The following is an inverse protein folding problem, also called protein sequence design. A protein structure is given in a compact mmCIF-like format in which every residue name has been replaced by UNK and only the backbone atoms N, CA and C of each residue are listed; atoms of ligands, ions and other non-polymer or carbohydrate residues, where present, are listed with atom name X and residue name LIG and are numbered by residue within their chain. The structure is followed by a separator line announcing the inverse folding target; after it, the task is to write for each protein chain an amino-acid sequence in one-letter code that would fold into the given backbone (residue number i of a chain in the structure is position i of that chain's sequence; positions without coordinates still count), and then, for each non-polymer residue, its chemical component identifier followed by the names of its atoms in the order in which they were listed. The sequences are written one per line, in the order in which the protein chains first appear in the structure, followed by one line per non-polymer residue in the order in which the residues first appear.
data_IF_041968130190
#
_entry.id   IF_041968130190
#
_cell.length_a   1.000
_cell.length_b   1.000
_cell.length_c   1.000
_cell.angle_alpha   90.00
_cell.angle_beta   90.00
_cell.angle_gamma   90.00
#
_symmetry.space_group_name_H-M   'P 1'
#
loop_
_entity.id
_entity.type
_entity.pdbx_description
1 polymer ?
#
# COMPACT_ATOMS: atom_id res chain seq x y z
N UNK A 1 -1.32 18.72 8.56
CA UNK A 1 -0.97 17.22 7.97
C UNK A 1 0.27 17.22 7.06
N UNK A 2 1.58 16.18 7.44
CA UNK A 2 2.79 15.90 6.74
C UNK A 2 2.74 15.20 5.34
N UNK A 3 1.72 14.60 5.50
CA UNK A 3 2.08 13.45 4.40
C UNK A 3 0.67 14.70 3.30
N UNK A 4 0.95 14.59 2.00
CA UNK A 4 0.10 14.62 0.85
C UNK A 4 -0.23 13.72 -0.32
N UNK A 5 0.99 12.59 -0.19
CA UNK A 5 0.67 11.77 -1.37
C UNK A 5 1.18 10.62 -0.98
N UNK A 6 1.33 9.34 -1.63
CA UNK A 6 1.39 7.78 -1.95
C UNK A 6 2.05 7.51 -2.74
N UNK A 7 3.27 6.85 -2.74
CA UNK A 7 3.93 6.24 -3.91
C UNK A 7 4.05 4.75 -3.68
N UNK A 8 3.48 4.17 -4.33
CA UNK A 8 3.01 2.54 -4.26
C UNK A 8 3.78 1.67 -5.20
N UNK A 9 4.67 0.80 -5.09
CA UNK A 9 4.75 -0.61 -5.87
C UNK A 9 4.86 -1.80 -5.59
N UNK A 10 3.95 -2.40 -6.44
CA UNK A 10 3.16 -3.64 -6.46
C UNK A 10 3.97 -5.05 -7.38
N UNK A 11 3.97 -5.95 -6.83
CA UNK A 11 5.10 -6.83 -7.26
C UNK A 11 4.62 -7.96 -7.31
N UNK A 12 4.59 -8.92 -7.48
CA UNK A 12 4.51 -10.53 -7.40
C UNK A 12 5.01 -11.46 -6.14
N UNK A 13 4.22 -11.93 -6.09
CA UNK A 13 4.78 -13.11 -4.99
C UNK A 13 6.63 -13.59 -5.03
N UNK A 14 7.31 -13.80 -4.21
CA UNK A 14 8.50 -14.45 -4.48
C UNK A 14 8.30 -15.71 -5.06
N UNK A 15 9.43 -16.32 -5.79
CA UNK A 15 9.41 -17.57 -6.26
C UNK A 15 9.51 -18.91 -5.60
N UNK A 16 9.02 -19.74 -5.88
CA UNK A 16 9.18 -20.77 -4.63
C UNK A 16 10.20 -21.02 -3.93
N UNK A 17 11.74 -21.23 -5.12
CA UNK A 17 12.90 -20.88 -4.62
C UNK A 17 13.77 -19.48 -4.16
N UNK A 18 12.93 -18.70 -4.27
CA UNK A 18 13.54 -17.27 -3.69
C UNK A 18 14.02 -17.31 -2.45
N UNK A 19 15.54 -17.23 -2.07
CA UNK A 19 16.23 -17.09 -1.08
C UNK A 19 16.26 -15.63 0.08
N UNK A 20 14.85 -15.17 0.06
CA UNK A 20 14.64 -14.37 0.75
C UNK A 20 15.62 -12.77 0.09
N UNK A 21 16.84 -12.80 -0.72
CA UNK A 21 17.45 -11.74 -0.82
C UNK A 21 17.06 -10.85 -1.55
N UNK A 22 15.93 -10.78 -2.32
CA UNK A 22 15.09 -9.40 -2.78
C UNK A 22 14.84 -8.53 -1.76
N UNK A 23 14.03 -9.23 -0.88
CA UNK A 23 13.27 -8.81 0.51
C UNK A 23 14.43 -8.27 1.33
N UNK A 24 15.41 -8.63 1.66
CA UNK A 24 16.91 -8.48 2.69
C UNK A 24 17.32 -7.03 1.92
N UNK A 25 17.62 -7.09 0.77
CA UNK A 25 18.51 -6.50 0.36
C UNK A 25 17.10 -5.04 0.07
N UNK A 26 15.92 -5.34 -0.50
CA UNK A 26 14.64 -4.17 -0.26
C UNK A 26 14.97 -3.46 0.94
N UNK A 27 15.15 -4.35 2.17
CA UNK A 27 14.48 -3.56 3.33
C UNK A 27 16.10 -3.13 4.27
N UNK A 28 16.92 -3.88 4.02
CA UNK A 28 18.35 -3.21 4.89
C UNK A 28 18.92 -2.26 3.69
N UNK A 29 18.55 -2.48 2.38
CA UNK A 29 19.90 -1.12 1.53
C UNK A 29 18.48 -0.55 1.40
N UNK A 30 17.76 -0.54 -0.07
CA UNK A 30 17.15 0.16 -0.59
C UNK A 30 16.02 0.60 -0.46
N UNK A 31 15.14 0.47 0.55
CA UNK A 31 13.91 1.34 1.82
C UNK A 31 15.01 2.40 2.16
N UNK A 32 15.58 1.94 3.16
CA UNK A 32 16.88 3.03 4.12
C UNK A 32 17.32 3.97 2.98
N UNK A 33 17.97 3.97 2.21
CA UNK A 33 18.60 5.14 1.01
C UNK A 33 17.29 6.23 0.78
N UNK A 34 16.10 5.71 0.73
CA UNK A 34 14.91 6.69 0.63
C UNK A 34 14.43 7.53 1.24
N UNK A 35 15.09 7.52 2.76
CA UNK A 35 15.25 8.86 3.81
C UNK A 35 16.54 9.87 3.81
N UNK A 36 17.00 9.46 2.22
CA UNK A 36 18.17 10.68 2.03
C UNK A 36 17.12 11.95 1.21
N UNK A 37 15.86 11.69 1.00
CA UNK A 37 15.41 12.65 0.26
C UNK A 37 13.92 13.24 1.02
N UNK A 38 14.46 14.59 1.10
CA UNK A 38 13.86 15.18 2.40
C UNK A 38 12.40 14.78 2.32
N UNK A 39 11.60 14.91 1.13
CA UNK A 39 9.85 14.55 1.03
C UNK A 39 10.07 13.24 1.09
N UNK A 40 10.36 12.05 1.64
CA UNK A 40 10.18 10.80 2.31
C UNK A 40 9.87 11.27 3.86
N UNK A 41 8.29 11.15 3.86
CA UNK A 41 8.07 10.72 5.59
C UNK A 41 8.07 9.40 6.23
N UNK A 42 8.07 8.51 5.32
CA UNK A 42 8.02 7.07 5.74
C UNK A 42 7.71 6.05 4.60
N UNK A 43 8.12 4.84 5.00
CA UNK A 43 8.34 3.61 4.17
C UNK A 43 7.95 2.52 4.79
N UNK A 44 7.07 2.08 4.48
CA UNK A 44 6.24 0.67 4.74
C UNK A 44 6.48 -0.66 3.39
N UNK A 45 6.39 -1.42 3.67
CA UNK A 45 6.70 -2.54 3.25
C UNK A 45 5.09 -3.77 3.76
N UNK A 46 4.88 -4.71 3.12
CA UNK A 46 3.73 -5.67 3.13
C UNK A 46 3.91 -6.89 2.48
N UNK A 47 3.88 -7.81 2.28
CA UNK A 47 3.95 -9.45 1.61
C UNK A 47 2.30 -10.08 2.41
N UNK A 48 2.33 -10.77 0.80
CA UNK A 48 0.75 -11.91 1.20
C UNK A 48 2.28 -13.25 0.55
N UNK A 49 2.09 -14.14 1.41
CA UNK A 49 2.72 -14.99 1.42
C UNK A 49 1.85 -16.63 2.07
N UNK A 50 1.77 -17.80 1.73
CA UNK A 50 0.85 -18.89 2.36
C UNK A 50 -0.53 -18.26 2.23
N UNK A 51 -1.18 -18.71 3.36
CA UNK A 51 -2.58 -18.31 3.32
C UNK A 51 -3.37 -17.10 2.83
N UNK A 52 -2.15 -16.33 2.75
CA UNK A 52 -2.30 -14.40 2.72
C UNK A 52 -3.27 -14.94 1.05
N UNK A 53 -2.27 -15.47 0.17
CA UNK A 53 -2.33 -15.18 -1.30
C UNK A 53 -3.90 -16.22 -1.72
N UNK A 54 -4.42 -16.81 -1.10
CA UNK A 54 -5.61 -17.40 -0.75
C UNK A 54 -7.22 -17.10 -0.36
N UNK A 55 -6.97 -15.59 0.27
CA UNK A 55 -7.62 -14.52 1.09
C UNK A 55 -7.49 -13.54 0.79
N UNK A 56 -7.95 -13.57 -0.99
CA UNK A 56 -7.99 -11.87 -1.74
C UNK A 56 -9.31 -12.26 -2.08
N UNK A 57 -10.05 -11.00 -1.48
CA UNK A 57 -11.56 -10.26 -2.29
C UNK A 57 -11.71 -10.04 -3.63
N UNK A 58 -10.50 -9.48 -4.17
CA UNK A 58 -10.89 -9.53 -5.68
C UNK A 58 -9.73 -9.47 -6.01
N UNK A 59 -9.45 -10.05 -7.52
CA UNK A 59 -8.03 -10.34 -8.04
C UNK A 59 -8.18 -10.35 -9.78
N UNK A 60 -8.25 -9.17 -9.66
CA UNK A 60 -8.56 -9.05 -11.39
C UNK A 60 -7.43 -8.62 -12.60
N UNK A 61 -7.29 -9.44 -13.50
CA UNK A 61 -5.99 -8.72 -14.20
C UNK A 61 -4.72 -9.04 -13.52
N UNK A 62 -3.66 -8.25 -14.39
CA UNK A 62 -1.91 -8.40 -13.45
C UNK A 62 -1.93 -8.25 -11.85
N UNK A 63 -3.08 -7.39 -11.39
CA UNK A 63 -2.86 -7.31 -9.56
C UNK A 63 -3.62 -8.21 -9.21
N UNK A 64 -3.98 -9.33 -10.01
CA UNK A 64 -4.73 -10.49 -9.10
C UNK A 64 -3.49 -10.98 -8.50
N UNK A 65 -2.19 -10.76 -9.36
CA UNK A 65 -0.90 -11.75 -8.37
C UNK A 65 -0.31 -10.39 -7.80
N UNK A 66 -0.73 -9.95 -7.03
CA UNK A 66 -0.13 -8.68 -5.64
C UNK A 66 -0.06 -9.63 -4.79
N UNK A 67 1.85 -10.04 -4.54
CA UNK A 67 2.54 -10.42 -3.43
C UNK A 67 2.85 -9.93 -2.62
N UNK A 68 3.40 -8.57 -3.09
CA UNK A 68 4.60 -7.57 -2.24
C UNK A 68 3.81 -5.77 -2.62
N UNK A 69 3.75 -5.12 -1.61
CA UNK A 69 3.54 -4.09 -1.91
C UNK A 69 4.29 -3.16 -0.73
N UNK A 70 5.11 -2.03 -1.80
CA UNK A 70 5.76 -0.85 -1.32
C UNK A 70 5.17 0.61 -0.94
N UNK A 71 4.98 0.72 0.15
CA UNK A 71 4.56 2.43 -0.01
C UNK A 71 4.96 3.57 0.73
N UNK A 72 5.60 4.58 0.33
CA UNK A 72 6.52 5.56 0.33
C UNK A 72 5.81 6.87 0.90
N UNK A 73 5.40 7.27 2.16
CA UNK A 73 4.36 8.00 2.36
C UNK A 73 5.30 9.68 2.27
N UNK A 74 4.71 10.65 1.01
CA UNK A 74 5.44 11.77 0.34
C UNK A 74 4.57 13.17 0.94
N UNK A 75 5.50 13.99 1.43
CA UNK A 75 5.59 15.16 2.03
C UNK A 75 5.14 16.35 0.60
N UNK A 76 5.60 17.57 0.90
CA UNK A 76 5.69 19.02 -0.17
C UNK A 76 7.51 18.81 -0.42
N UNK A 77 7.72 19.26 -1.25
CA UNK A 77 7.15 19.17 -2.58
C UNK A 77 6.70 17.29 -3.04
N UNK A 78 5.92 17.78 -3.89
CA UNK A 78 5.62 15.68 -4.27
C UNK A 78 5.84 15.85 -5.49
N UNK A 79 5.80 16.55 -6.45
CA UNK A 79 6.42 16.03 -7.63
C UNK A 79 7.81 16.27 -7.72
N UNK A 80 8.62 17.14 -7.00
CA UNK A 80 10.30 16.98 -6.92
C UNK A 80 10.56 15.96 -5.91
N UNK A 81 9.68 15.51 -5.56
CA UNK A 81 10.29 14.36 -4.19
C UNK A 81 10.15 12.78 -5.52
N UNK A 82 8.64 12.78 -6.31
CA UNK A 82 8.70 11.91 -7.65
C UNK A 82 9.80 11.65 -8.31
N UNK A 83 10.10 13.26 -8.61
CA UNK A 83 11.55 13.05 -10.05
C UNK A 83 12.85 12.28 -9.11
N UNK A 84 13.28 13.06 -7.69
CA UNK A 84 14.15 13.14 -7.15
C UNK A 84 14.01 11.31 -6.71
N UNK A 85 13.06 10.81 -6.16
CA UNK A 85 12.83 9.14 -6.39
C UNK A 85 13.44 8.87 -7.34
N UNK A 86 12.79 8.83 -8.32
CA UNK A 86 13.68 8.05 -9.59
C UNK A 86 15.09 8.58 -10.19
N UNK A 87 15.24 9.43 -9.46
CA UNK A 87 16.54 10.01 -10.06
C UNK A 87 17.69 9.04 -9.44
N UNK A 88 16.59 8.87 -8.07
CA UNK A 88 17.96 8.58 -7.13
C UNK A 88 17.86 6.65 -7.41
N UNK A 89 16.81 5.93 -7.84
CA UNK A 89 16.35 4.86 -8.17
C UNK A 89 17.63 4.22 -9.43
N UNK A 90 17.99 5.54 -10.62
CA UNK A 90 18.40 5.33 -11.16
C UNK A 90 19.89 5.12 -10.98
N UNK A 91 20.27 6.01 -10.09
CA UNK A 91 21.88 6.70 -9.66
C UNK A 91 22.70 5.14 -8.89
N UNK A 92 21.04 4.49 -8.09
CA UNK A 92 21.47 3.82 -7.69
C UNK A 92 21.80 1.94 -7.86
N UNK A 93 20.94 1.79 -9.13
CA UNK A 93 21.36 0.84 -10.32
C UNK A 93 22.51 1.07 -11.03
N UNK A 94 22.83 2.19 -11.14
CA UNK A 94 24.09 2.35 -12.40
C UNK A 94 25.13 1.86 -11.15
N UNK A 95 25.61 2.26 -10.37
CA UNK A 95 26.33 1.97 -9.31
C UNK A 95 26.38 0.37 -8.90
N UNK A 96 25.26 -0.72 -9.47
CA UNK A 96 25.35 -2.28 -8.94
C UNK A 96 24.28 -2.64 -7.92
N UNK A 97 23.68 -1.49 -7.37
CA UNK A 97 22.80 -1.58 -5.94
C UNK A 97 21.33 -2.33 -6.43
N UNK A 98 20.95 -2.82 -7.37
CA UNK A 98 19.99 -3.78 -7.96
C UNK A 98 20.74 -5.02 -8.19
N UNK A 99 20.55 -5.64 -7.20
CA UNK A 99 21.22 -7.06 -7.45
C UNK A 99 20.59 -7.84 -7.89
N UNK A 100 19.06 -7.83 -7.78
CA UNK A 100 17.42 -8.52 -7.80
C UNK A 100 16.56 -7.47 -8.42
N UNK A 101 16.55 -7.97 -9.19
CA UNK A 101 15.00 -6.92 -10.28
C UNK A 101 13.38 -8.28 -9.83
N UNK A 102 12.42 -7.24 -9.76
CA UNK A 102 11.38 -7.94 -10.09
C UNK A 102 10.44 -7.93 -11.22
N UNK A 103 9.82 -8.33 -11.73
CA UNK A 103 8.77 -7.44 -12.59
C UNK A 103 7.48 -6.92 -11.65
N UNK A 104 7.67 -5.72 -12.29
CA UNK A 104 6.56 -4.94 -11.75
C UNK A 104 5.25 -5.25 -12.20
N UNK A 105 4.37 -5.29 -11.25
CA UNK A 105 2.81 -5.18 -11.64
C UNK A 105 2.41 -3.64 -11.86
N UNK A 106 2.59 -2.92 -10.94
CA UNK A 106 2.28 -1.71 -10.74
C UNK A 106 3.02 -0.50 -10.45
N UNK A 107 3.19 0.65 -10.67
CA UNK A 107 3.94 1.77 -10.14
C UNK A 107 3.05 3.05 -9.73
N UNK A 108 2.49 3.86 -9.22
CA UNK A 108 1.90 4.58 -9.23
C UNK A 108 2.26 5.75 -8.16
N UNK A 109 2.03 7.11 -8.09
CA UNK A 109 1.86 8.13 -7.24
C UNK A 109 0.46 8.29 -7.30
N UNK A 110 -0.25 8.35 -6.20
CA UNK A 110 -1.16 8.84 -5.31
C UNK A 110 -1.20 10.28 -4.62
N UNK A 111 -2.53 11.02 -4.68
CA UNK A 111 -2.72 11.90 -3.76
C UNK A 111 -3.44 11.24 -2.79
N UNK A 112 -3.15 11.90 -0.97
CA UNK A 112 -3.80 11.24 -0.27
C UNK A 112 -5.42 12.39 -0.38
N UNK A 113 -6.19 11.09 -0.35
CA UNK A 113 -7.71 11.81 -0.69
C UNK A 113 -8.20 12.46 1.13
N UNK A 114 -8.38 10.60 1.86
CA UNK A 114 -8.81 10.64 3.29
C UNK A 114 -8.40 9.64 4.12
N UNK A 115 -8.09 9.95 5.53
CA UNK A 115 -7.16 9.55 6.32
C UNK A 115 -7.78 9.48 7.84
N UNK A 116 -8.41 8.44 8.19
CA UNK A 116 -9.06 8.11 9.69
C UNK A 116 -8.51 6.69 10.24
N UNK A 117 -9.14 7.27 11.57
CA UNK A 117 -8.66 6.03 12.65
C UNK A 117 -9.65 5.99 13.71
N UNK A 118 -9.75 4.52 14.06
CA UNK A 118 -10.71 3.79 14.75
C UNK A 118 -10.77 4.61 15.73
N UNK A 119 -11.79 4.56 17.00
CA UNK A 119 -11.69 5.41 18.06
C UNK A 119 -11.29 4.66 19.16
N UNK A 120 -11.24 3.24 18.94
CA UNK A 120 -10.40 2.23 20.30
C UNK A 120 -8.69 2.54 19.60
N UNK A 121 -8.07 2.76 18.45
CA UNK A 121 -6.83 3.23 18.45
C UNK A 121 -6.06 4.17 18.88
N UNK A 122 -6.85 4.81 19.54
CA UNK A 122 -6.51 6.40 20.56
C UNK A 122 -5.10 7.05 19.60
N UNK A 123 -5.44 7.30 18.90
CA UNK A 123 -4.41 8.00 18.05
C UNK A 123 -4.61 9.07 17.09
N UNK A 124 -4.50 10.59 16.69
CA UNK A 124 -4.67 10.92 15.21
C UNK A 124 -5.00 9.66 14.00
N UNK A 125 -5.50 10.39 13.36
CA UNK A 125 -5.73 10.20 11.76
C UNK A 125 -4.50 10.01 10.79
N UNK A 126 -3.69 11.20 10.97
CA UNK A 126 -2.43 11.81 10.47
C UNK A 126 -1.51 10.62 10.93
N UNK A 127 -1.68 10.05 12.23
CA UNK A 127 -0.74 9.04 12.43
C UNK A 127 -0.47 7.59 12.27
N UNK A 128 -1.84 7.19 11.85
CA UNK A 128 -1.96 5.48 11.67
C UNK A 128 -1.27 4.98 11.17
N UNK A 129 -0.71 5.84 9.76
CA UNK A 129 0.50 4.77 9.33
C UNK A 129 2.25 4.70 10.22
N UNK A 130 2.00 5.19 10.63
CA UNK A 130 3.45 4.98 11.72
C UNK A 130 3.52 4.60 12.65
N UNK A 131 2.70 3.87 13.10
CA UNK A 131 2.07 3.26 14.73
C UNK A 131 2.22 1.36 13.99
N UNK A 132 3.01 0.87 15.13
CA UNK A 132 3.37 -0.87 14.86
C UNK A 132 1.77 -1.16 14.26
N UNK A 133 1.46 -2.10 13.38
CA UNK A 133 0.47 -2.82 12.63
C UNK A 133 0.87 -4.68 12.66
N UNK A 134 0.30 -5.19 12.18
CA UNK A 134 -0.15 -6.47 12.22
C UNK A 134 0.35 -6.46 11.01
N UNK A 135 -0.32 -6.12 9.77
CA UNK A 135 -0.80 -6.10 8.65
C UNK A 135 -1.69 -5.07 8.12
N UNK A 136 -1.94 -4.89 6.60
CA UNK A 136 -3.12 -3.92 6.19
C UNK A 136 -4.07 -4.80 5.22
N UNK A 137 -5.28 -4.53 4.95
CA UNK A 137 -6.02 -4.85 4.09
C UNK A 137 -5.67 -3.61 2.44
N UNK A 138 -5.10 -4.06 1.49
CA UNK A 138 -5.01 -3.13 0.19
C UNK A 138 -5.88 -3.45 -0.31
N UNK A 139 -6.42 -2.41 -0.84
CA UNK A 139 -8.17 -2.33 -1.54
C UNK A 139 -7.61 -1.51 -3.03
N UNK A 140 -7.35 -1.76 -4.51
CA UNK A 140 -7.37 -1.26 -5.93
C UNK A 140 -8.84 -1.33 -6.41
N UNK A 141 -9.15 0.23 -6.61
CA UNK A 141 -10.37 0.06 -7.34
C UNK A 141 -10.05 1.07 -8.30
N UNK A 142 -11.35 0.51 -9.37
CA UNK A 142 -10.88 1.92 -10.36
C UNK A 142 -12.37 2.42 -10.76
N UNK A 143 -12.50 3.61 -10.97
CA UNK A 143 -13.75 4.43 -11.25
C UNK A 143 -14.33 3.64 -12.72
N UNK A 144 -15.61 3.35 -12.70
CA UNK A 144 -15.94 2.91 -14.26
C UNK A 144 -16.45 4.13 -15.08
N UNK A 145 -17.07 5.39 -14.80
CA UNK A 145 -16.80 6.63 -15.52
C UNK A 145 -16.65 7.68 -14.76
N UNK A 146 -15.27 8.66 -14.62
CA UNK A 146 -15.54 10.14 -14.27
C UNK A 146 -14.92 9.71 -12.70
N UNK A 147 -14.65 10.95 -11.89
CA UNK A 147 -14.33 11.39 -10.35
C UNK A 147 -15.89 10.55 -9.53
N UNK A 148 -15.82 9.33 -8.64
CA UNK A 148 -17.32 8.98 -8.21
C UNK A 148 -17.62 9.68 -7.11
N UNK A 149 -17.88 11.00 -7.11
CA UNK A 149 -18.10 11.89 -5.95
C UNK A 149 -19.27 11.60 -4.82
N UNK A 150 -20.21 10.66 -5.43
CA UNK A 150 -21.14 10.27 -4.47
C UNK A 150 -20.32 9.56 -3.66
N UNK A 151 -19.77 8.56 -4.52
CA UNK A 151 -18.85 7.31 -3.72
C UNK A 151 -18.25 7.34 -2.79
N UNK A 152 -17.06 8.61 -3.28
CA UNK A 152 -16.13 9.09 -2.26
C UNK A 152 -16.98 9.85 -1.27
N UNK A 153 -17.80 10.28 -1.22
CA UNK A 153 -18.78 11.23 -0.15
C UNK A 153 -19.73 9.96 0.91
N UNK A 154 -19.88 8.96 0.38
CA UNK A 154 -20.83 7.55 0.85
C UNK A 154 -19.30 7.14 1.58
N UNK A 155 -17.59 7.00 1.30
CA UNK A 155 -16.89 6.55 1.98
C UNK A 155 -16.86 6.77 3.26
N UNK A 156 -16.40 7.84 3.12
CA UNK A 156 -16.32 8.94 4.34
C UNK A 156 -17.32 9.11 5.64
N UNK A 157 -18.70 8.84 5.03
CA UNK A 157 -20.08 9.87 5.67
C UNK A 157 -20.68 8.15 6.54
N UNK A 158 -20.32 7.32 5.91
CA UNK A 158 -21.01 5.79 6.31
C UNK A 158 -20.03 4.46 6.39
N UNK A 159 -19.09 4.42 5.06
CA UNK A 159 -18.44 3.40 5.24
C UNK A 159 -16.96 3.23 5.92
N UNK A 160 -16.51 4.43 6.21
CA UNK A 160 -15.38 4.32 7.24
C UNK A 160 -15.96 4.36 8.28
N UNK A 161 -16.97 4.65 9.47
CA UNK A 161 -17.44 4.72 10.52
C UNK A 161 -17.90 2.77 11.40
N UNK A 162 -18.11 2.57 9.84
CA UNK A 162 -18.40 0.95 10.03
C UNK A 162 -17.48 0.20 9.84
N UNK A 163 -16.76 0.19 9.01
CA UNK A 163 -15.38 -0.33 8.86
C UNK A 163 -14.15 -0.13 10.06
N UNK A 164 -14.03 1.26 10.42
CA UNK A 164 -13.32 1.47 11.67
C UNK A 164 -14.07 1.16 13.25
N UNK A 165 -15.22 0.43 12.65
CA UNK A 165 -16.08 -0.39 14.12
C UNK A 165 -15.70 -1.55 14.16
N UNK A 166 -14.63 -2.23 13.39
CA UNK A 166 -15.14 -3.63 13.30
C UNK A 166 -13.10 -4.09 13.88
N UNK A 167 -13.53 -4.81 15.27
CA UNK A 167 -12.58 -5.08 16.07
C UNK A 167 -10.93 -5.14 15.09
N UNK A 168 -9.72 -5.03 15.48
CA UNK A 168 -8.71 -5.04 14.82
C UNK A 168 -8.15 -3.77 13.83
N UNK A 169 -9.53 -3.26 13.60
CA UNK A 169 -8.89 -1.99 12.45
C UNK A 169 -8.28 -1.03 13.50
N UNK A 170 -7.01 -0.41 12.80
CA UNK A 170 -6.79 0.85 13.41
C UNK A 170 -6.52 2.09 12.31
N UNK A 171 -7.19 1.95 11.88
CA UNK A 171 -7.41 3.45 10.59
C UNK A 171 -7.30 2.65 9.16
N UNK A 172 -7.88 3.53 8.12
CA UNK A 172 -7.82 3.81 6.98
C UNK A 172 -7.39 4.87 6.31
N UNK A 173 -6.70 4.91 4.88
CA UNK A 173 -6.10 6.22 4.47
C UNK A 173 -5.96 5.43 2.76
N UNK A 174 -7.30 6.41 2.35
CA UNK A 174 -7.34 6.59 0.78
C UNK A 174 -6.49 7.35 0.17
N UNK A 175 -5.94 6.57 -1.05
CA UNK A 175 -4.85 7.41 -2.27
C UNK A 175 -6.14 7.51 -3.54
N UNK A 176 -5.69 8.32 -4.31
CA UNK A 176 -6.18 8.46 -5.77
C UNK A 176 -5.15 9.45 -6.99
N UNK A 177 -6.19 9.17 -7.88
CA UNK A 177 -5.14 9.70 -8.93
C UNK A 177 -5.55 11.22 -9.01
N UNK A 178 -4.51 12.07 -8.77
CA UNK A 178 -4.35 13.21 -8.47
C UNK A 178 -4.59 13.93 -10.13
N UNK A 179 -5.46 15.41 -10.12
CA UNK A 179 -5.75 16.17 -11.50
C UNK A 179 -4.70 17.51 -11.14
N UNK A 180 -3.87 17.77 -9.94
CA UNK A 180 -2.89 18.39 -9.44
C UNK A 180 -1.70 18.40 -9.53
N UNK A 181 -1.16 17.77 -10.34
CA UNK A 181 0.26 17.39 -10.34
C UNK A 181 0.28 18.25 -12.29
N UNK A 182 1.42 18.64 -12.39
CA UNK A 182 1.54 18.86 -13.81
C UNK A 182 2.02 17.72 -14.61
N UNK A 183 2.99 16.73 -13.95
CA UNK A 183 3.42 15.34 -14.22
C UNK A 183 3.61 14.29 -13.50
N UNK A 184 3.90 13.43 -13.85
CA UNK A 184 3.89 12.12 -13.06
C UNK A 184 5.30 11.10 -13.80
N UNK A 185 6.73 10.52 -13.19
CA UNK A 185 7.42 9.96 -13.66
C UNK A 185 7.00 9.40 -14.48
N UNK A 186 7.81 8.69 -15.87
CA UNK A 186 7.27 7.66 -16.99
C UNK A 186 7.31 6.75 -16.34
N UNK A 187 6.47 5.94 -17.47
CA UNK A 187 5.99 4.42 -16.37
C UNK A 187 5.28 4.37 -15.33
N UNK A 188 4.82 5.50 -14.55
CA UNK A 188 3.79 5.00 -13.76
C UNK A 188 2.32 5.18 -13.71
N UNK A 189 1.77 4.45 -13.20
CA UNK A 189 0.08 4.35 -13.65
C UNK A 189 -0.40 5.96 -13.78
N UNK A 190 -0.92 6.48 -14.33
CA UNK A 190 -1.58 7.70 -14.88
C UNK A 190 -3.37 7.38 -14.95
N UNK A 191 -3.83 6.09 -14.80
CA UNK A 191 -5.24 6.01 -15.17
C UNK A 191 -5.65 6.36 -13.65
N UNK A 192 -7.26 7.17 -13.81
CA UNK A 192 -7.99 6.58 -12.77
C UNK A 192 -8.10 5.77 -11.51
N UNK A 193 -7.34 6.16 -10.60
CA UNK A 193 -7.78 4.50 -9.60
C UNK A 193 -7.58 5.22 -7.94
N UNK A 194 -8.24 4.18 -7.15
CA UNK A 194 -8.04 4.92 -5.67
C UNK A 194 -7.57 3.66 -5.07
N UNK A 195 -6.81 3.67 -4.16
CA UNK A 195 -5.86 2.81 -3.25
C UNK A 195 -6.33 3.30 -1.45
N UNK A 196 -7.03 2.12 -1.13
CA UNK A 196 -7.41 2.19 0.34
C UNK A 196 -6.40 0.75 0.92
N UNK A 197 -5.35 1.56 2.03
CA UNK A 197 -5.20 0.78 2.93
C UNK A 197 -5.58 0.95 4.42
N UNK A 198 -6.19 -0.06 4.64
CA UNK A 198 -6.69 -0.40 5.68
C UNK A 198 -5.78 -0.95 7.20
N UNK A 199 -5.93 0.05 8.24
CA UNK A 199 -4.57 -0.96 9.01
C UNK A 199 -4.73 -1.59 9.88
N UNK A 200 -3.98 -2.75 10.18
CA UNK A 200 -4.64 -4.00 11.51
C UNK A 200 -3.97 -4.03 12.28
N UNK A 201 -4.32 -4.15 13.76
CA UNK A 201 -3.77 -4.10 15.04
C UNK A 201 -3.92 -6.43 15.56
N UNK A 202 -5.76 -5.93 14.88
CA UNK A 202 -5.78 -7.74 14.72
C UNK A 202 -4.84 -8.22 13.92
N UNK A 203 -5.31 -9.83 13.78
CA UNK A 203 -4.43 -10.68 12.86
C UNK A 203 -5.55 -10.55 11.40
N UNK A 204 -4.16 -10.20 10.23
CA UNK A 204 -4.42 -10.07 9.58
C UNK A 204 -5.92 -10.35 8.50
N UNK A 205 -5.40 -11.80 8.79
CA UNK A 205 -6.41 -13.10 7.96
C UNK A 205 -7.53 -12.73 8.62
N UNK A 206 -7.90 -13.09 9.95
CA UNK A 206 -8.94 -13.22 10.78
C UNK A 206 -9.85 -11.44 10.62
N UNK A 207 -9.51 -10.50 10.71
CA UNK A 207 -9.93 -9.33 10.45
C UNK A 207 -9.87 -9.13 9.02
N UNK A 208 -9.64 -9.28 8.42
CA UNK A 208 -10.04 -9.77 6.83
C UNK A 208 -11.10 -10.43 6.33
N UNK A 209 -11.38 -11.12 7.00
CA UNK A 209 -12.73 -12.18 7.11
C UNK A 209 -13.94 -10.88 7.27
N UNK A 210 -13.45 -10.69 8.56
CA UNK A 210 -14.47 -9.91 9.66
C UNK A 210 -15.32 -8.54 8.56
N UNK A 211 -14.14 -8.23 7.58
CA UNK A 211 -13.92 -6.35 6.93
C UNK A 211 -14.78 -7.20 5.41
N UNK A 212 -14.82 -8.13 4.96
CA UNK A 212 -15.09 -8.63 3.97
C UNK A 212 -16.97 -8.03 3.36
N UNK A 213 -18.22 -8.13 3.98
CA UNK A 213 -19.40 -7.57 3.81
C UNK A 213 -18.92 -5.91 3.65
N UNK A 214 -18.39 -5.79 4.31
CA UNK A 214 -17.97 -4.07 4.27
C UNK A 214 -16.93 -3.80 2.83
N UNK A 215 -16.11 -4.61 2.99
CA UNK A 215 -15.35 -4.49 1.85
C UNK A 215 -16.21 -4.77 0.02
N UNK A 216 -16.82 -5.40 -0.39
CA UNK A 216 -17.43 -5.99 -0.67
C UNK A 216 -18.83 -4.69 -1.14
N UNK A 217 -19.39 -4.43 -0.17
CA UNK A 217 -20.30 -3.03 -0.33
C UNK A 217 -19.66 -1.91 -0.60
N UNK A 218 -18.82 -1.76 -0.98
CA UNK A 218 -17.83 -0.80 -1.92
C UNK A 218 -18.37 -0.75 -3.65
N UNK A 219 -18.53 -2.05 -4.06
CA UNK A 219 -18.94 -2.66 -5.11
C UNK A 219 -20.23 -2.19 -5.51
N UNK A 220 -21.16 -2.59 -4.59
CA UNK A 220 -22.89 -2.64 -4.94
C UNK A 220 -23.46 -1.81 -6.01
N UNK A 221 -22.83 -0.25 -6.01
CA UNK A 221 -23.27 0.53 -7.04
C UNK A 221 -23.08 0.26 -7.90
N UNK A 222 -21.59 -0.31 -8.60
CA UNK A 222 -20.94 -0.67 -9.86
C UNK A 222 -19.98 0.83 -10.44
N UNK A 223 -20.16 1.97 -9.32
CA UNK A 223 -19.46 3.19 -10.48
C UNK A 223 -18.31 3.23 -9.94
N UNK A 224 -17.55 2.27 -8.76
CA UNK A 224 -16.33 1.61 -9.30
C UNK A 224 -16.04 0.21 -9.09
N UNK A 225 -14.87 -0.69 -10.00
CA UNK A 225 -14.72 -1.64 -9.76
C UNK A 225 -13.83 -2.27 -9.11
N UNK A 226 -13.69 -3.44 -8.21
CA UNK A 226 -12.53 -3.83 -7.74
C UNK A 226 -11.74 -4.03 -8.89
N UNK A 227 -10.04 -4.06 -8.24
CA UNK A 227 -9.39 -4.53 -9.40
C UNK A 227 -8.22 -5.55 -8.16
N UNK A 228 -7.93 -5.14 -7.22
CA UNK A 228 -7.25 -5.84 -6.18
C UNK A 228 -8.24 -5.62 -4.98
N UNK A 229 -8.05 -6.65 -4.13
CA UNK A 229 -8.29 -6.76 -2.68
C UNK A 229 -8.03 -7.80 -1.77
N UNK A 230 -7.11 -7.49 -0.97
CA UNK A 230 -6.75 -8.65 0.02
C UNK A 230 -5.77 -8.09 1.12
N UNK A 231 -5.53 -9.38 2.27
CA UNK A 231 -4.67 -8.83 3.31
C UNK A 231 -3.21 -8.94 2.71
N UNK A 232 -2.24 -8.55 3.59
CA UNK A 232 -0.80 -8.52 3.52
C UNK A 232 -0.51 -8.10 4.75
N UNK A 233 0.84 -8.75 5.43
CA UNK A 233 1.03 -9.00 6.79
C UNK A 233 2.44 -8.08 6.37
N UNK A 234 2.73 -7.30 7.56
CA UNK A 234 3.70 -6.37 8.10
C UNK A 234 4.89 -6.89 8.24
N UNK A 235 5.73 -6.61 7.52
CA UNK A 235 7.69 -7.51 7.71
C UNK A 235 7.79 -6.96 9.31
N UNK A 236 7.70 -7.80 10.09
CA UNK A 236 8.58 -7.31 11.81
C UNK A 236 10.05 -7.40 11.17
N UNK A 237 10.85 -6.13 11.12
CA UNK A 237 12.22 -6.02 10.48
C UNK A 237 13.02 -7.10 10.98
N UNK A 238 12.92 -7.58 12.13
CA UNK A 238 14.23 -8.98 12.40
C UNK A 238 13.71 -10.65 12.85
N UNK A 239 12.10 -10.49 12.91
CA UNK A 239 11.76 -11.68 12.63
C UNK A 239 11.80 -12.26 11.48
N UNK A 240 11.66 -11.65 10.49
CA UNK A 240 11.23 -11.92 9.17
C UNK A 240 12.47 -13.09 8.18
N UNK A 241 13.60 -13.75 9.21
CA UNK A 241 14.45 -14.70 8.38
C UNK A 241 14.31 -16.02 9.33
N UNK A 242 14.79 -17.20 9.11
CA UNK A 242 14.38 -18.11 9.88
C UNK A 242 15.92 -18.23 10.45
N UNK A 243 15.49 -17.95 12.08
CA UNK A 243 16.47 -18.19 12.53
C UNK A 243 17.20 -20.15 12.46
N UNK A 244 18.31 -19.98 11.31
CA UNK A 244 18.71 -21.52 11.47
C UNK A 244 20.50 -21.33 10.58
N UNK A 245 20.77 -21.24 12.14
CA UNK A 245 21.92 -21.21 12.12
C UNK A 245 22.38 -21.47 13.92
N UNK A 246 22.07 -22.50 14.54
CA UNK A 246 23.25 -23.29 15.59
C UNK A 246 24.28 -22.94 15.12
N UNK A 247 25.35 -22.50 15.99
CA UNK A 247 26.57 -22.85 16.13
C UNK A 247 26.69 -23.92 17.14
#
# INVERSE_FOLDING_TARGET
MRVKAGFFSLTAPAPPDDDGSYLRWHLLDHMPEQYQLPGIVHGLRWIADGDYLERRLAADGPLGQVGNAVHYLVGDPVEQTFDDFVALGRALRENGRFPVTRPSLQVAGLRLLQWHAAPHALVSAEVVPFRPHRGIVLIVEEPVVGRPDQWLQWLHAEHYPALLATPGTAGAWTFGSSTGWSHLPGGWRTDHQYITVVYLDGDPLTTADALTPLIEERWRSAVVRPVFAGPLRTMVSWEAWPSTRAL
#
